data_IF_828553141467
#
_entry.id   IF_828553141467
#
_cell.length_a   1.000
_cell.length_b   1.000
_cell.length_c   1.000
_cell.angle_alpha   90.00
_cell.angle_beta   90.00
_cell.angle_gamma   90.00
#
_symmetry.space_group_name_H-M   'P 1'
#
loop_
_entity.id
_entity.type
_entity.pdbx_description
1 polymer ?
#
# COMPACT_ATOMS: atom_id res chain seq x y z
N UNK A 1 17.58 0.95 25.10
CA UNK A 1 15.94 2.03 24.81
C UNK A 1 16.08 2.25 23.73
N UNK A 2 15.52 1.88 22.48
CA UNK A 2 14.87 1.93 21.11
C UNK A 2 14.43 3.60 21.13
N UNK A 3 14.83 4.42 20.23
CA UNK A 3 14.63 5.70 20.31
C UNK A 3 13.17 5.70 19.31
N UNK A 4 12.37 6.28 20.19
CA UNK A 4 11.07 5.95 19.23
C UNK A 4 11.56 7.28 18.17
N UNK A 5 11.32 6.81 16.91
CA UNK A 5 11.64 7.67 15.62
C UNK A 5 10.62 8.39 15.23
N UNK A 6 9.51 8.34 15.89
CA UNK A 6 8.02 9.24 15.79
C UNK A 6 7.76 9.66 17.29
N UNK A 7 6.85 11.03 17.12
CA UNK A 7 6.65 11.19 18.57
C UNK A 7 5.36 11.69 18.17
N UNK A 8 4.85 11.68 19.40
CA UNK A 8 3.56 11.91 19.91
C UNK A 8 2.71 13.52 18.98
N UNK A 9 3.89 14.41 19.25
CA UNK A 9 3.84 15.81 18.13
C UNK A 9 3.51 15.88 16.96
N UNK A 10 4.24 14.76 16.31
CA UNK A 10 4.32 14.56 14.65
C UNK A 10 3.18 14.57 14.00
N UNK A 11 3.13 15.61 13.10
CA UNK A 11 2.21 15.41 11.84
C UNK A 11 2.36 14.80 11.46
N UNK A 12 1.65 13.37 11.27
CA UNK A 12 1.53 12.31 10.12
C UNK A 12 0.65 12.09 9.00
N UNK A 13 0.90 12.30 7.89
CA UNK A 13 0.13 12.38 6.81
C UNK A 13 -0.33 10.66 6.25
N UNK A 14 -1.26 9.97 6.54
CA UNK A 14 -1.63 9.10 5.87
C UNK A 14 -2.54 9.26 4.26
N UNK A 15 -1.51 8.99 3.52
CA UNK A 15 -2.30 9.02 2.60
C UNK A 15 -2.80 7.41 2.01
N UNK A 16 -4.41 7.60 1.65
CA UNK A 16 -5.19 6.20 1.22
C UNK A 16 -5.71 5.54 2.95
N UNK A 17 -6.01 6.75 4.02
CA UNK A 17 -6.64 6.46 5.28
C UNK A 17 -8.10 5.49 5.07
N UNK A 18 -8.44 5.45 3.18
CA UNK A 18 -9.91 4.96 3.45
C UNK A 18 -10.09 3.41 2.85
N UNK A 19 -8.81 3.30 2.65
CA UNK A 19 -8.53 1.79 2.36
C UNK A 19 -8.15 1.12 3.32
N UNK A 20 -8.26 -0.77 3.07
CA UNK A 20 -8.31 -1.33 4.19
C UNK A 20 -6.88 -1.18 5.31
N UNK A 21 -5.86 -1.07 4.56
CA UNK A 21 -5.12 -1.17 5.31
C UNK A 21 -4.70 0.47 5.70
N UNK A 22 -5.64 1.45 5.20
CA UNK A 22 -4.66 2.72 5.53
C UNK A 22 -5.87 3.14 6.74
N UNK A 23 -7.08 1.83 7.31
CA UNK A 23 -8.09 2.11 8.24
C UNK A 23 -7.51 1.41 9.29
N UNK A 24 -6.71 0.29 8.89
CA UNK A 24 -6.12 -0.45 10.09
C UNK A 24 -4.79 0.35 10.40
N UNK A 25 -3.97 1.20 9.83
CA UNK A 25 -3.11 2.24 10.24
C UNK A 25 -3.68 3.18 11.15
N UNK A 26 -4.65 3.40 10.71
CA UNK A 26 -5.37 4.70 11.40
C UNK A 26 -5.66 4.55 12.75
N UNK A 27 -6.48 3.08 12.58
CA UNK A 27 -7.00 2.91 14.39
C UNK A 27 -6.04 2.73 15.05
N UNK A 28 -4.27 1.90 15.07
CA UNK A 28 -3.45 1.95 15.71
C UNK A 28 -3.15 3.05 15.92
N UNK A 29 -2.71 3.83 14.39
CA UNK A 29 -2.33 5.37 14.89
C UNK A 29 -2.86 5.85 16.12
N UNK A 30 -3.91 6.13 16.15
CA UNK A 30 -5.18 6.41 16.93
C UNK A 30 -5.24 5.77 18.75
N UNK A 31 -4.91 4.71 18.71
CA UNK A 31 -4.94 3.78 20.04
C UNK A 31 -3.52 3.84 20.36
N UNK A 32 -2.71 4.27 19.82
CA UNK A 32 -1.29 4.84 20.44
C UNK A 32 -1.52 6.14 20.58
N UNK A 33 -2.08 7.00 20.81
CA UNK A 33 -2.32 8.38 20.86
C UNK A 33 -1.75 9.40 20.31
N UNK A 34 -1.44 8.97 18.95
CA UNK A 34 -1.08 9.67 17.77
C UNK A 34 -2.32 10.24 17.19
N UNK A 35 -1.52 12.23 16.51
CA UNK A 35 -2.92 12.49 16.12
C UNK A 35 -3.59 13.42 17.18
N UNK A 36 -3.48 13.05 18.43
CA UNK A 36 -4.40 14.27 19.32
C UNK A 36 -3.81 15.07 19.78
N UNK A 37 -4.36 16.36 19.29
CA UNK A 37 -4.04 17.88 19.47
C UNK A 37 -3.41 18.46 20.94
N UNK A 38 -3.62 17.63 22.02
CA UNK A 38 -3.03 17.32 23.05
C UNK A 38 -1.30 17.75 23.22
N UNK A 39 -1.09 16.84 22.30
CA UNK A 39 0.42 17.20 22.04
C UNK A 39 1.28 17.68 21.05
N UNK A 40 0.26 18.71 20.34
CA UNK A 40 0.20 19.52 18.94
C UNK A 40 0.79 18.24 17.82
N UNK A 41 0.42 17.16 18.13
CA UNK A 41 0.30 16.14 16.93
C UNK A 41 -1.09 16.34 16.06
N UNK A 42 -0.70 15.49 14.74
CA UNK A 42 -1.98 15.63 13.96
C UNK A 42 -1.99 14.48 13.07
N UNK A 43 -3.24 13.97 12.77
CA UNK A 43 -3.38 13.13 11.97
C UNK A 43 -4.31 13.58 10.32
N UNK A 44 -3.31 13.92 9.65
CA UNK A 44 -3.76 14.71 7.98
C UNK A 44 -4.23 13.47 7.55
N UNK A 45 -5.48 13.78 6.90
CA UNK A 45 -6.41 12.75 6.67
C UNK A 45 -7.04 13.59 5.10
N UNK A 46 -6.65 13.06 3.75
CA UNK A 46 -7.71 13.55 2.57
C UNK A 46 -7.75 12.54 1.84
N UNK A 47 -9.29 12.96 1.94
CA UNK A 47 -10.21 11.72 0.45
C UNK A 47 -9.55 12.40 -0.80
N UNK A 48 -9.57 10.99 -1.58
CA UNK A 48 -8.92 11.70 -3.30
C UNK A 48 -9.62 12.80 -4.03
N UNK A 49 -10.96 13.30 -3.40
CA UNK A 49 -11.40 14.84 -3.51
C UNK A 49 -11.14 15.92 -3.59
N UNK A 50 -10.41 15.38 -1.83
CA UNK A 50 -9.68 16.91 -1.32
C UNK A 50 -8.18 16.96 -1.96
N UNK A 51 -7.67 15.79 -2.40
CA UNK A 51 -6.16 16.31 -2.66
C UNK A 51 -6.43 14.72 -3.66
N UNK A 52 -6.25 15.39 -4.72
CA UNK A 52 -5.80 14.34 -5.94
C UNK A 52 -4.39 13.88 -5.84
N UNK A 53 -3.89 13.04 -5.68
CA UNK A 53 -2.39 12.23 -5.75
C UNK A 53 -1.67 12.13 -6.91
N UNK A 54 -2.76 12.15 -8.61
CA UNK A 54 -2.44 11.98 -9.60
C UNK A 54 -1.88 13.53 -10.32
N UNK A 55 -1.69 14.78 -9.21
CA UNK A 55 -1.73 15.81 -9.35
C UNK A 55 -0.48 16.56 -8.69
N UNK A 56 0.96 16.56 -9.34
CA UNK A 56 2.17 16.76 -8.29
C UNK A 56 1.26 18.31 -7.73
N UNK A 57 0.52 19.38 -8.23
CA UNK A 57 0.51 20.76 -7.63
C UNK A 57 -0.17 20.70 -6.90
N UNK A 58 -1.37 19.81 -6.76
CA UNK A 58 -2.26 19.68 -5.66
C UNK A 58 -1.17 19.36 -4.28
N UNK A 59 -0.40 18.10 -4.67
CA UNK A 59 0.39 17.39 -3.42
C UNK A 59 1.34 18.70 -2.70
N UNK A 60 2.18 19.15 -3.77
CA UNK A 60 3.21 20.60 -3.30
C UNK A 60 2.27 21.39 -2.20
N UNK A 61 1.44 22.14 -3.14
CA UNK A 61 0.79 22.79 -2.00
C UNK A 61 -0.01 22.19 -0.62
N UNK A 62 -0.34 21.09 -1.20
CA UNK A 62 -0.95 20.23 0.42
C UNK A 62 0.31 20.42 1.35
N UNK A 63 1.85 20.30 0.75
CA UNK A 63 3.15 20.04 1.92
C UNK A 63 3.10 21.18 2.08
N UNK A 64 3.16 22.04 1.32
CA UNK A 64 4.10 23.47 2.10
C UNK A 64 2.65 24.14 3.20
N UNK A 65 1.37 23.75 2.77
CA UNK A 65 0.45 24.58 3.41
C UNK A 65 0.60 23.55 5.09
N UNK A 66 0.51 22.25 5.02
CA UNK A 66 0.29 21.53 6.47
C UNK A 66 1.83 20.82 6.86
N UNK A 67 2.66 21.02 6.39
CA UNK A 67 4.13 20.49 6.65
C UNK A 67 4.37 19.18 6.98
N UNK A 68 3.63 18.13 6.78
CA UNK A 68 3.88 17.12 7.39
C UNK A 68 5.07 16.51 8.18
N UNK A 69 5.45 15.78 9.16
CA UNK A 69 6.72 15.60 9.53
C UNK A 69 6.41 13.87 9.37
N UNK A 70 5.60 13.16 9.28
CA UNK A 70 5.83 12.01 8.91
C UNK A 70 5.08 11.65 7.77
N UNK A 71 5.46 10.84 6.58
CA UNK A 71 4.21 10.46 5.37
C UNK A 71 4.41 8.91 5.27
N UNK A 72 3.21 8.34 5.33
CA UNK A 72 2.75 7.11 5.49
C UNK A 72 1.52 6.80 4.01
N UNK A 73 2.26 6.02 2.98
CA UNK A 73 1.83 5.67 1.57
C UNK A 73 1.42 4.48 1.55
N UNK A 74 0.67 4.33 1.94
CA UNK A 74 -0.95 3.28 1.41
C UNK A 74 -1.96 3.26 0.39
N UNK A 75 -1.36 4.81 -0.49
CA UNK A 75 -2.60 5.07 -1.50
C UNK A 75 -1.83 4.38 -2.52
N UNK A 76 -2.63 3.43 -3.30
CA UNK A 76 -2.12 3.22 -4.73
C UNK A 76 -3.13 2.65 -5.49
N UNK A 77 -3.43 2.35 -6.86
CA UNK A 77 -4.66 1.63 -7.50
C UNK A 77 -4.27 0.09 -7.33
N UNK A 78 -4.91 -0.22 -7.16
CA UNK A 78 -4.85 -2.25 -6.48
C UNK A 78 -6.02 -2.63 -6.92
N UNK A 79 -5.89 -4.12 -7.49
CA UNK A 79 -7.09 -4.87 -7.98
C UNK A 79 -6.53 -6.35 -7.68
N UNK A 80 -7.60 -7.39 -8.14
CA UNK A 80 -7.11 -8.65 -7.96
C UNK A 80 -6.70 -8.82 -9.66
N UNK A 81 -6.26 -10.07 -10.27
CA UNK A 81 -5.66 -10.55 -11.60
C UNK A 81 -6.43 -10.06 -12.57
N UNK A 82 -7.77 -10.08 -12.39
CA UNK A 82 -8.72 -9.14 -13.42
C UNK A 82 -8.55 -8.42 -14.16
N UNK A 83 -8.39 -7.55 -12.81
CA UNK A 83 -8.21 -5.84 -13.15
C UNK A 83 -7.03 -5.81 -13.04
N UNK A 84 -6.25 -6.04 -13.52
CA UNK A 84 -4.77 -5.97 -13.42
C UNK A 84 -4.14 -5.91 -15.11
N UNK A 85 -4.95 -7.20 -15.39
CA UNK A 85 -4.61 -7.88 -16.83
C UNK A 85 -5.66 -7.19 -18.00
N UNK A 86 -6.69 -6.19 -17.54
CA UNK A 86 -7.51 -5.45 -18.56
C UNK A 86 -7.18 -3.73 -18.26
N UNK A 87 -6.77 -3.23 -17.08
CA UNK A 87 -6.18 -1.57 -17.45
C UNK A 87 -4.46 -1.89 -16.78
N UNK A 88 -4.09 -2.64 -17.39
CA UNK A 88 -2.45 -2.66 -17.41
C UNK A 88 -2.19 -1.43 -17.25
N UNK A 89 -2.00 0.10 -18.49
CA UNK A 89 -1.54 1.38 -18.27
C UNK A 89 -1.69 1.81 -17.22
N UNK A 90 -3.75 1.62 -16.69
CA UNK A 90 -4.02 2.65 -16.00
C UNK A 90 -3.20 2.36 -14.65
N UNK A 91 -2.52 0.59 -14.06
CA UNK A 91 -1.81 0.57 -12.57
C UNK A 91 -0.21 0.55 -12.72
N UNK A 92 0.04 0.89 -13.99
CA UNK A 92 1.32 1.31 -13.61
C UNK A 92 1.52 3.07 -13.99
N UNK A 93 0.84 3.33 -14.73
CA UNK A 93 1.07 5.11 -14.72
C UNK A 93 0.10 5.75 -13.28
N UNK A 94 -0.85 5.49 -12.70
CA UNK A 94 -1.49 6.17 -11.84
C UNK A 94 -0.51 5.45 -10.34
N UNK A 95 -0.20 4.35 -10.22
CA UNK A 95 0.93 3.97 -9.23
C UNK A 95 2.20 5.15 -8.98
N UNK A 96 2.88 4.69 -10.62
CA UNK A 96 4.18 5.69 -10.53
C UNK A 96 3.93 7.34 -10.12
N UNK A 97 2.65 7.67 -10.68
CA UNK A 97 3.14 9.55 -10.38
C UNK A 97 2.57 9.24 -9.13
N UNK A 98 1.20 8.36 -8.24
CA UNK A 98 1.30 8.70 -6.49
C UNK A 98 2.48 8.64 -5.90
N UNK A 99 3.27 7.74 -6.02
CA UNK A 99 4.36 7.61 -5.47
C UNK A 99 5.39 8.21 -5.46
N UNK A 100 5.74 8.25 -7.12
CA UNK A 100 6.78 10.11 -7.42
C UNK A 100 6.36 11.29 -6.37
N UNK A 101 4.61 11.51 -6.80
CA UNK A 101 4.87 12.63 -6.10
C UNK A 101 4.61 12.97 -4.70
N UNK A 102 4.59 11.70 -4.08
CA UNK A 102 4.59 11.95 -2.78
C UNK A 102 5.96 11.92 -2.40
N UNK A 103 6.75 11.25 -2.65
CA UNK A 103 8.32 10.53 -2.60
C UNK A 103 8.96 11.94 -2.35
N UNK A 104 9.17 12.37 -3.58
CA UNK A 104 9.91 13.70 -3.74
C UNK A 104 9.14 15.14 -3.08
N UNK A 105 7.99 14.93 -3.17
CA UNK A 105 7.66 16.46 -2.59
C UNK A 105 7.88 15.84 -1.25
N UNK A 106 8.03 14.71 -0.54
CA UNK A 106 8.19 14.27 1.12
C UNK A 106 9.88 14.72 1.29
N UNK A 107 10.92 14.15 0.45
CA UNK A 107 11.97 14.92 0.37
C UNK A 107 12.42 16.25 0.07
N UNK A 108 11.49 16.93 -0.78
CA UNK A 108 11.56 18.69 -0.71
C UNK A 108 11.13 19.42 0.18
N UNK A 109 10.16 18.36 1.08
CA UNK A 109 9.83 19.60 2.39
C UNK A 109 10.53 18.76 3.43
N UNK A 110 11.87 18.49 3.66
CA UNK A 110 12.40 17.87 4.63
C UNK A 110 11.72 16.89 5.76
N UNK A 111 10.39 16.06 5.06
CA UNK A 111 10.22 15.14 5.92
C UNK A 111 10.50 14.57 6.98
N UNK A 112 10.68 14.19 8.15
CA UNK A 112 11.45 13.02 8.91
C UNK A 112 12.15 11.74 8.22
N UNK A 113 10.50 11.31 8.31
CA UNK A 113 10.30 10.26 7.65
C UNK A 113 9.77 9.16 7.00
N UNK A 114 9.54 8.52 6.06
CA UNK A 114 8.68 8.30 4.86
C UNK A 114 8.73 6.55 5.17
N UNK A 115 7.36 5.92 5.27
CA UNK A 115 7.23 4.66 4.79
C UNK A 115 6.22 4.37 3.44
N UNK A 116 6.71 3.95 3.07
CA UNK A 116 6.21 3.42 0.87
C UNK A 116 5.93 1.86 1.79
N UNK A 117 4.80 1.25 1.54
CA UNK A 117 3.96 0.18 1.27
C UNK A 117 4.30 -0.41 -0.38
N UNK A 118 5.45 -1.03 -0.27
CA UNK A 118 5.70 -1.82 -1.49
C UNK A 118 4.42 -3.24 -1.90
N UNK A 119 4.62 -4.36 -2.18
CA UNK A 119 4.02 -5.43 -2.22
C UNK A 119 4.49 -6.73 -2.48
N UNK A 120 4.47 -8.04 -2.19
CA UNK A 120 5.47 -9.12 -2.27
C UNK A 120 5.23 -9.63 -3.51
N UNK A 121 4.13 -8.92 -4.68
CA UNK A 121 4.15 -9.10 -5.85
C UNK A 121 5.24 -8.59 -6.78
N UNK A 122 6.28 -7.72 -5.91
CA UNK A 122 7.39 -7.72 -6.90
C UNK A 122 8.54 -8.69 -6.65
N UNK A 123 8.57 -9.54 -6.07
CA UNK A 123 9.83 -10.98 -6.62
C UNK A 123 9.04 -11.70 -7.52
N UNK A 124 10.18 -12.40 -8.05
CA UNK A 124 10.24 -13.34 -9.02
C UNK A 124 8.69 -14.15 -9.47
N UNK A 125 8.33 -14.53 -10.02
CA UNK A 125 7.07 -15.46 -10.49
C UNK A 125 7.67 -16.72 -9.57
N UNK A 126 9.54 -17.46 -9.99
CA UNK A 126 9.68 -18.69 -9.34
C UNK A 126 11.17 -18.11 -8.43
N UNK A 127 10.99 -17.14 -7.37
CA UNK A 127 11.65 -17.33 -6.41
C UNK A 127 11.56 -18.36 -5.38
N UNK A 128 12.82 -18.69 -4.80
CA UNK A 128 12.62 -19.68 -3.87
C UNK A 128 12.51 -19.43 -2.71
N UNK A 129 11.69 -20.12 -2.41
CA UNK A 129 11.11 -20.11 -1.13
C UNK A 129 12.20 -20.26 0.43
N UNK A 130 12.08 -19.69 1.23
CA UNK A 130 11.38 -18.75 1.76
C UNK A 130 11.77 -17.46 1.18
N UNK A 131 11.24 -16.53 0.56
CA UNK A 131 11.42 -15.46 -0.43
C UNK A 131 12.38 -14.63 0.44
N UNK A 132 13.89 -14.18 -0.32
CA UNK A 132 14.76 -13.09 0.57
C UNK A 132 14.28 -11.82 -0.24
N UNK A 133 14.69 -11.28 0.16
CA UNK A 133 14.26 -9.22 -0.33
C UNK A 133 15.61 -9.16 -1.28
N UNK A 134 16.41 -10.08 -1.33
CA UNK A 134 17.68 -9.78 -2.04
C UNK A 134 17.32 -10.70 -3.71
N UNK A 135 15.70 -11.05 -3.43
CA UNK A 135 15.32 -12.54 -4.80
C UNK A 135 14.83 -11.07 -5.80
N UNK A 136 14.50 -9.78 -5.10
CA UNK A 136 14.01 -8.66 -6.08
C UNK A 136 14.77 -8.49 -7.26
N UNK A 137 14.06 -7.99 -8.50
CA UNK A 137 14.77 -7.94 -10.03
C UNK A 137 15.68 -9.69 -10.59
N UNK A 138 16.08 -9.96 -9.92
CA UNK A 138 16.95 -11.53 -10.12
C UNK A 138 16.21 -12.53 -11.54
N UNK A 139 14.88 -12.18 -11.42
CA UNK A 139 14.09 -12.83 -12.83
C UNK A 139 13.02 -12.97 -13.14
N UNK A 140 11.95 -13.25 -13.91
CA UNK A 140 11.09 -12.36 -14.40
C UNK A 140 9.57 -12.40 -13.12
N UNK A 141 8.83 -11.59 -13.25
CA UNK A 141 7.77 -11.34 -12.45
C UNK A 141 6.44 -12.28 -13.17
N UNK A 142 5.35 -12.21 -12.35
CA UNK A 142 4.43 -12.69 -12.83
C UNK A 142 3.73 -11.70 -13.73
N UNK A 143 3.36 -12.07 -14.95
CA UNK A 143 2.88 -11.39 -16.08
C UNK A 143 1.37 -10.70 -16.05
N UNK A 144 0.56 -11.63 -15.19
CA UNK A 144 -0.68 -11.12 -15.07
C UNK A 144 -1.00 -9.66 -14.05
N UNK A 145 0.16 -9.77 -12.93
CA UNK A 145 0.31 -8.42 -12.01
C UNK A 145 1.60 -7.33 -12.22
N UNK A 146 2.49 -7.54 -13.69
CA UNK A 146 3.80 -6.97 -14.08
C UNK A 146 3.86 -5.43 -13.75
N UNK A 147 2.75 -4.43 -14.41
CA UNK A 147 2.82 -3.46 -14.66
C UNK A 147 2.78 -2.69 -13.08
N UNK A 148 1.46 -3.53 -12.30
CA UNK A 148 1.62 -2.97 -10.90
C UNK A 148 3.16 -3.02 -10.05
N UNK A 149 3.64 -4.28 -10.12
CA UNK A 149 4.89 -5.14 -9.55
C UNK A 149 5.81 -4.12 -10.15
N UNK A 150 6.04 -3.63 -11.24
CA UNK A 150 6.72 -2.72 -11.72
C UNK A 150 6.82 -1.53 -11.45
N UNK A 151 5.49 -0.90 -11.23
CA UNK A 151 5.51 0.51 -10.21
C UNK A 151 6.16 0.38 -9.36
N UNK A 152 5.63 -0.54 -8.09
CA UNK A 152 5.91 -0.64 -6.86
C UNK A 152 7.56 -0.68 -6.89
N UNK A 153 8.23 -1.45 -7.40
CA UNK A 153 9.53 -1.88 -7.71
C UNK A 153 10.08 -0.49 -7.99
N UNK A 154 9.73 0.31 -9.02
CA UNK A 154 10.10 1.74 -8.46
C UNK A 154 10.47 2.82 -7.49
N UNK A 155 8.86 2.39 -7.03
CA UNK A 155 8.81 3.39 -5.64
C UNK A 155 9.70 3.02 -4.70
N UNK A 156 10.41 1.81 -4.57
CA UNK A 156 10.98 0.99 -3.45
C UNK A 156 11.92 1.29 -3.85
N UNK A 157 12.65 1.53 -5.33
CA UNK A 157 13.93 2.22 -5.86
C UNK A 157 13.88 3.71 -5.43
N UNK A 158 13.00 4.16 -5.65
CA UNK A 158 13.16 5.63 -4.95
C UNK A 158 13.79 6.02 -3.71
N UNK A 159 12.66 5.20 -2.91
CA UNK A 159 12.78 5.25 -1.61
C UNK A 159 14.56 4.86 -1.30
N UNK A 160 14.89 3.57 -2.25
CA UNK A 160 16.63 3.44 -1.52
C UNK A 160 17.03 4.27 -1.94
N UNK A 161 17.48 5.34 -3.53
CA UNK A 161 17.89 6.04 -3.97
C UNK A 161 18.09 7.40 -3.16
N UNK A 162 17.34 7.78 -2.35
CA UNK A 162 17.01 9.49 -1.96
C UNK A 162 17.96 8.78 -0.42
N UNK A 163 17.98 7.52 0.20
CA UNK A 163 18.28 6.68 1.54
C UNK A 163 19.83 7.11 1.12
N UNK A 164 20.17 6.75 -0.15
CA UNK A 164 21.94 6.10 -0.68
C UNK A 164 22.53 7.61 -0.58
N UNK A 165 21.98 8.15 -1.67
CA UNK A 165 22.26 10.10 -1.82
C UNK A 165 22.17 11.03 -1.15
N UNK A 166 21.14 10.97 -0.05
CA UNK A 166 20.43 11.84 0.63
C UNK A 166 20.74 11.63 2.25
N UNK A 167 20.51 10.42 2.36
CA UNK A 167 20.34 9.82 3.85
C UNK A 167 19.00 10.31 4.09
N UNK A 168 17.72 10.46 3.75
CA UNK A 168 16.58 10.53 3.88
C UNK A 168 16.05 9.52 4.12
N UNK A 169 15.32 9.44 5.51
CA UNK A 169 14.70 8.62 5.96
C UNK A 169 13.75 7.98 5.62
N UNK A 170 13.74 7.37 4.38
CA UNK A 170 12.66 6.46 3.77
C UNK A 170 12.52 5.20 3.55
N UNK A 171 11.89 4.55 4.09
CA UNK A 171 11.64 2.56 4.39
C UNK A 171 10.63 2.42 3.26
N UNK A 172 10.85 0.97 2.99
CA UNK A 172 9.78 0.49 2.13
C UNK A 172 9.18 -0.75 3.07
N UNK A 173 7.98 -1.46 2.95
CA UNK A 173 7.62 -2.19 3.32
C UNK A 173 6.77 -3.24 2.52
N UNK A 174 6.98 -5.03 1.95
CA UNK A 174 6.32 -5.49 1.25
C UNK A 174 5.63 -6.31 2.28
N UNK A 175 4.47 -5.96 2.39
CA UNK A 175 3.97 -7.06 2.41
C UNK A 175 3.14 -8.05 1.83
N UNK A 176 2.85 -9.07 2.53
CA UNK A 176 2.01 -10.27 1.57
C UNK A 176 0.64 -10.07 1.33
N UNK A 177 -0.35 -11.32 1.06
CA UNK A 177 -1.74 -10.56 0.59
C UNK A 177 -2.12 -10.51 1.90
N UNK A 178 -2.88 -9.21 1.98
CA UNK A 178 -3.40 -8.73 3.10
C UNK A 178 -5.14 -8.58 3.00
N UNK A 179 -5.44 -9.39 4.44
CA UNK A 179 -7.21 -9.37 4.42
C UNK A 179 -7.57 -8.91 5.78
N UNK A 180 -8.83 -8.02 5.82
CA UNK A 180 -9.67 -8.03 6.84
C UNK A 180 -10.49 -6.81 6.63
N UNK A 181 -11.29 -6.10 7.49
CA UNK A 181 -12.30 -5.31 7.72
C UNK A 181 -12.26 -4.11 6.67
N UNK A 182 -12.64 -3.51 5.79
CA UNK A 182 -12.79 -2.52 4.70
C UNK A 182 -12.10 -2.86 3.39
N UNK A 183 -12.01 -4.78 3.55
CA UNK A 183 -11.88 -5.12 1.73
C UNK A 183 -12.77 -5.26 0.88
N UNK A 184 -12.22 -5.29 -0.25
CA UNK A 184 -12.93 -5.03 -1.64
C UNK A 184 -13.61 -6.28 -1.82
N UNK A 185 -14.87 -6.42 -1.87
CA UNK A 185 -15.83 -7.81 -2.03
C UNK A 185 -16.50 -7.79 -3.92
N UNK A 186 -15.71 -6.44 -4.49
CA UNK A 186 -16.79 -6.10 -6.05
C UNK A 186 -16.77 -7.74 -6.82
N UNK A 187 -17.12 -8.14 -7.73
CA UNK A 187 -17.45 -9.43 -8.06
C UNK A 187 -16.11 -9.94 -8.66
N UNK A 188 -15.40 -8.88 -9.56
CA UNK A 188 -14.37 -9.08 -10.54
C UNK A 188 -12.48 -8.26 -10.08
N UNK A 189 -12.80 -6.82 -9.10
CA UNK A 189 -11.93 -6.09 -8.55
C UNK A 189 -11.48 -6.88 -7.10
N UNK A 190 -11.81 -7.89 -6.65
CA UNK A 190 -11.59 -8.28 -5.40
C UNK A 190 -10.33 -8.69 -5.58
N UNK A 191 -9.47 -9.39 -4.27
CA UNK A 191 -7.98 -10.22 -4.23
C UNK A 191 -9.31 -11.38 -3.91
N UNK A 192 -8.31 -12.64 -3.63
CA UNK A 192 -8.47 -14.20 -3.75
C UNK A 192 -9.64 -14.41 -2.53
N UNK A 193 -9.22 -13.66 -1.43
CA UNK A 193 -9.66 -13.98 0.09
C UNK A 193 -11.35 -13.36 -0.24
N UNK A 194 -11.22 -12.22 -0.13
CA UNK A 194 -12.69 -11.12 -0.74
C UNK A 194 -13.59 -12.24 -1.38
N UNK A 195 -12.96 -12.39 -2.37
CA UNK A 195 -13.50 -12.70 -3.90
C UNK A 195 -14.30 -14.62 -3.37
N UNK A 196 -13.67 -15.48 -2.53
CA UNK A 196 -13.87 -16.23 -2.24
C UNK A 196 -14.77 -16.48 -0.76
N UNK A 197 -15.01 -15.79 0.00
CA UNK A 197 -15.64 -15.73 1.53
C UNK A 197 -16.65 -15.23 0.63
N UNK A 198 -16.75 -14.08 -0.19
CA UNK A 198 -18.11 -13.83 -0.92
C UNK A 198 -18.84 -14.31 -2.04
N UNK A 199 -18.31 -15.48 -2.65
CA UNK A 199 -18.64 -16.94 -3.46
C UNK A 199 -19.32 -17.81 -2.60
N UNK A 200 -18.99 -18.25 -1.39
CA UNK A 200 -19.52 -19.16 -0.85
C UNK A 200 -20.58 -18.55 0.08
N UNK A 201 -20.48 -17.09 0.52
CA UNK A 201 -22.11 -16.44 1.18
C UNK A 201 -23.22 -16.94 -0.01
N UNK A 202 -22.87 -16.08 -0.97
CA UNK A 202 -23.94 -16.16 -2.35
C UNK A 202 -24.17 -17.60 -2.62
N UNK A 203 -23.00 -18.46 -2.74
CA UNK A 203 -24.03 -19.77 -3.22
C UNK A 203 -24.61 -20.43 -1.37
N UNK A 204 -23.68 -20.47 -0.21
CA UNK A 204 -25.02 -20.91 0.68
C UNK A 204 -26.05 -19.96 0.95
N UNK A 205 -26.82 -18.55 0.21
CA UNK A 205 -27.64 -18.05 0.28
C UNK A 205 -28.88 -18.40 -0.82
N UNK A 206 -28.02 -18.69 -2.27
CA UNK A 206 -28.88 -19.51 -3.02
C UNK A 206 -29.40 -20.79 -3.11
N UNK A 207 -28.61 -21.67 -1.90
CA UNK A 207 -28.75 -23.22 -2.34
C UNK A 207 -28.23 -23.90 -3.03
N UNK A 208 -27.08 -23.10 -3.91
CA UNK A 208 -26.30 -24.01 -4.13
C UNK A 208 -25.35 -24.80 -3.55
N UNK A 209 -25.37 -26.01 -4.41
CA UNK A 209 -24.30 -27.16 -3.47
C UNK A 209 -22.61 -26.93 -3.64
N UNK A 210 -22.65 -26.34 -5.00
CA UNK A 210 -20.99 -26.37 -4.96
C UNK A 210 -20.73 -25.01 -5.84
N UNK A 211 -19.47 -24.52 -5.48
CA UNK A 211 -19.05 -23.21 -5.60
C UNK A 211 -17.60 -23.27 -6.33
N UNK A 212 -17.82 -22.71 -7.57
CA UNK A 212 -16.43 -22.70 -8.59
C UNK A 212 -15.41 -21.81 -8.52
N UNK A 213 -14.61 -22.39 -7.83
CA UNK A 213 -13.17 -21.66 -8.10
C UNK A 213 -12.06 -22.01 -9.07
N UNK A 214 -11.29 -20.64 -9.63
CA UNK A 214 -10.27 -20.70 -10.22
C UNK A 214 -9.08 -21.18 -9.86
N UNK A 215 -8.72 -21.90 -10.83
CA UNK A 215 -7.29 -22.71 -10.59
C UNK A 215 -7.61 -24.39 -10.50
N UNK A 216 -6.31 -24.86 -9.67
CA UNK A 216 -6.24 -26.29 -9.54
C UNK A 216 -6.55 -26.68 -8.29
N UNK A 217 -6.21 -25.61 -7.47
CA UNK A 217 -6.09 -25.49 -5.80
C UNK A 217 -4.29 -25.87 -5.37
N UNK A 218 -3.20 -25.18 -6.24
CA UNK A 218 -1.85 -26.06 -6.48
C UNK A 218 -0.93 -24.38 -5.45
N UNK A 219 -0.94 -23.25 -6.13
CA UNK A 219 -1.08 -22.44 -5.53
C UNK A 219 -0.64 -21.99 -3.98
N UNK A 220 0.16 -22.28 -3.58
CA UNK A 220 -0.23 -21.39 -1.59
C UNK A 220 -0.03 -20.19 -1.52
N UNK A 221 -0.41 -19.32 -0.79
CA UNK A 221 -0.34 -18.19 -0.48
C UNK A 221 0.24 -17.75 0.74
N UNK A 222 0.92 -17.12 1.44
CA UNK A 222 0.95 -16.30 3.00
C UNK A 222 -0.33 -15.16 3.05
N UNK A 223 -0.87 -15.11 3.90
CA UNK A 223 -1.95 -14.22 4.59
C UNK A 223 -1.48 -13.44 5.55
N UNK A 224 -1.84 -11.91 5.62
CA UNK A 224 -1.51 -11.23 6.43
C UNK A 224 -2.85 -10.35 6.72
N UNK A 225 -3.19 -10.15 8.30
CA UNK A 225 -4.57 -9.54 8.72
C UNK A 225 -3.87 -7.85 8.77
N UNK A 226 -5.35 -7.32 8.28
CA UNK A 226 -4.25 -5.93 8.33
C UNK A 226 -4.68 -5.04 9.64
N UNK A 227 -4.76 -5.48 10.69
CA UNK A 227 -4.71 -5.21 12.16
C UNK A 227 -3.24 -5.22 12.45
N UNK A 228 -2.68 -6.80 11.93
CA UNK A 228 -1.30 -6.83 12.96
C UNK A 228 -0.64 -6.31 11.58
N UNK A 229 -0.65 -5.81 10.69
CA UNK A 229 0.44 -4.73 9.40
C UNK A 229 0.30 -3.56 10.29
N UNK A 230 -1.14 -2.72 9.92
CA UNK A 230 -1.59 -1.38 10.96
C UNK A 230 -0.71 -1.19 12.33
#
# INVERSE_FOLDING_TARGET
MTKNLISLGDKIYLAGHNGMVGQAIKKNLLLKGYGKNKNGGELLLKTRKELNLLDINCVKEFFIKNKPNIVIIAAAKVGGIFSNNKYPFEFISQNLKIQQNLIETSFENKVKRLLFLGSSCIYPKFASQPIKEEELMKKELERTNEYYAIAKICGIKLCESLRKQYNFDAISLMPTNIYGPGDNYHPENSHVFASLIRKFIIAKKNGHSAVNCWGDGTPCREFLHSDDLG
#
